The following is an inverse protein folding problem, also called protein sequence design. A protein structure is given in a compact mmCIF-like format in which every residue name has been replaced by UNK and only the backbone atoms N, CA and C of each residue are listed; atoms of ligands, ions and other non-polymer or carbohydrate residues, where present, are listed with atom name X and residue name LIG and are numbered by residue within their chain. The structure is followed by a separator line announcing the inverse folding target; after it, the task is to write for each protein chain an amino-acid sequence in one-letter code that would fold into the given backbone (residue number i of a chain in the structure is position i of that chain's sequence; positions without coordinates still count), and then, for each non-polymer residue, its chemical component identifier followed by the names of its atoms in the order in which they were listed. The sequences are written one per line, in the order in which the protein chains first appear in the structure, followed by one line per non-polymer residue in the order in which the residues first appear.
data_IF_223743855458
#
_entry.id   IF_223743855458
#
_cell.length_a   1.000
_cell.length_b   1.000
_cell.length_c   1.000
_cell.angle_alpha   90.00
_cell.angle_beta   90.00
_cell.angle_gamma   90.00
#
_symmetry.space_group_name_H-M   'P 1'
#
loop_
_entity.id
_entity.type
_entity.pdbx_description
1 polymer ?
#
# COMPACT_ATOMS: atom_id res chain seq x y z
N UNK A 3 11.31 -12.10 7.53
CA UNK A 3 9.86 -11.75 7.44
C UNK A 3 9.63 -10.41 8.13
N UNK A 4 8.95 -9.50 7.44
CA UNK A 4 8.67 -8.19 7.99
C UNK A 4 7.16 -7.99 8.16
N UNK A 5 6.80 -7.18 9.15
CA UNK A 5 5.39 -6.92 9.43
C UNK A 5 4.86 -5.72 8.65
N UNK A 6 3.77 -5.94 7.93
CA UNK A 6 3.16 -4.89 7.13
C UNK A 6 1.87 -4.42 7.78
N UNK A 7 1.67 -3.11 7.78
CA UNK A 7 0.47 -2.54 8.38
C UNK A 7 -0.24 -1.60 7.41
N UNK A 8 -1.55 -1.46 7.59
CA UNK A 8 -2.35 -0.60 6.73
C UNK A 8 -3.61 -0.14 7.46
N UNK A 9 -4.16 0.98 7.01
CA UNK A 9 -5.37 1.53 7.61
C UNK A 9 -6.21 2.20 6.52
N UNK A 10 -7.50 2.40 6.80
CA UNK A 10 -8.36 3.05 5.82
C UNK A 10 -8.44 4.55 6.08
N UNK A 11 -7.75 5.30 5.25
CA UNK A 11 -7.74 6.77 5.33
C UNK A 11 -7.44 7.33 3.95
N UNK A 12 -7.88 8.54 3.65
CA UNK A 12 -7.57 9.09 2.35
C UNK A 12 -7.08 10.52 2.44
N UNK A 13 -5.76 10.67 2.50
CA UNK A 13 -5.13 11.98 2.59
C UNK A 13 -3.66 11.91 2.19
N UNK A 14 -3.36 11.22 1.13
CA UNK A 14 -1.96 11.08 0.64
C UNK A 14 -1.38 12.41 0.16
N UNK A 15 -0.43 12.94 0.92
CA UNK A 15 0.21 14.20 0.57
C UNK A 15 1.50 13.94 -0.22
N UNK A 16 2.03 14.99 -0.82
CA UNK A 16 3.27 14.87 -1.58
C UNK A 16 4.45 15.41 -0.77
N UNK A 17 4.12 16.14 0.30
CA UNK A 17 5.13 16.74 1.16
C UNK A 17 6.02 15.68 1.81
N UNK A 18 5.42 14.56 2.22
CA UNK A 18 6.18 13.51 2.86
C UNK A 18 6.25 12.27 1.98
N UNK A 19 6.67 11.15 2.56
CA UNK A 19 6.77 9.92 1.81
C UNK A 19 5.72 8.91 2.28
N UNK A 20 4.77 8.62 1.40
CA UNK A 20 3.72 7.66 1.72
C UNK A 20 3.16 7.04 0.44
N UNK A 21 2.87 5.75 0.46
CA UNK A 21 2.33 5.08 -0.71
C UNK A 21 0.92 4.60 -0.43
N UNK A 22 0.00 4.91 -1.34
CA UNK A 22 -1.39 4.49 -1.18
C UNK A 22 -1.91 3.88 -2.47
N UNK A 23 -2.78 2.87 -2.33
CA UNK A 23 -3.35 2.21 -3.50
C UNK A 23 -4.69 2.84 -3.85
N UNK A 24 -4.78 3.39 -5.06
CA UNK A 24 -6.02 4.02 -5.50
C UNK A 24 -7.06 2.95 -5.77
N UNK A 25 -8.31 3.22 -5.43
CA UNK A 25 -9.38 2.26 -5.65
C UNK A 25 -9.29 1.71 -7.07
N UNK A 26 -9.21 0.39 -7.17
CA UNK A 26 -9.12 -0.25 -8.48
C UNK A 26 -7.69 -0.20 -9.01
N UNK A 27 -6.77 0.28 -8.17
CA UNK A 27 -5.36 0.37 -8.58
C UNK A 27 -4.55 -0.78 -8.01
N UNK A 28 -3.81 -1.45 -8.88
CA UNK A 28 -2.98 -2.58 -8.45
C UNK A 28 -1.74 -2.09 -7.71
N UNK A 29 -1.51 -2.64 -6.53
CA UNK A 29 -0.35 -2.27 -5.73
C UNK A 29 0.94 -2.78 -6.37
N UNK A 30 1.90 -1.89 -6.57
CA UNK A 30 3.17 -2.28 -7.17
C UNK A 30 4.15 -2.74 -6.10
N UNK A 31 4.28 -4.05 -5.94
CA UNK A 31 5.19 -4.61 -4.94
C UNK A 31 6.65 -4.39 -5.34
N UNK A 32 6.89 -4.28 -6.64
CA UNK A 32 8.25 -4.06 -7.13
C UNK A 32 8.79 -2.71 -6.67
N UNK A 33 7.92 -1.70 -6.73
CA UNK A 33 8.31 -0.36 -6.33
C UNK A 33 8.69 -0.31 -4.86
N UNK A 34 7.96 -1.05 -4.04
CA UNK A 34 8.22 -1.08 -2.61
C UNK A 34 9.63 -1.58 -2.35
N UNK A 35 10.08 -2.54 -3.15
CA UNK A 35 11.42 -3.09 -3.00
C UNK A 35 12.45 -2.00 -3.22
N UNK A 36 12.21 -1.18 -4.24
CA UNK A 36 13.12 -0.08 -4.56
C UNK A 36 12.78 1.15 -3.75
N UNK A 37 11.55 1.22 -3.27
CA UNK A 37 11.12 2.36 -2.48
C UNK A 37 11.39 2.15 -0.99
N UNK A 38 11.51 0.89 -0.59
CA UNK A 38 11.77 0.57 0.81
C UNK A 38 13.01 -0.30 0.95
N UNK A 39 13.53 -0.75 -0.19
CA UNK A 39 14.73 -1.58 -0.20
C UNK A 39 14.47 -2.92 0.50
N UNK A 40 13.22 -3.39 0.47
CA UNK A 40 12.88 -4.65 1.12
C UNK A 40 12.05 -5.54 0.19
N UNK A 41 12.05 -6.83 0.49
CA UNK A 41 11.28 -7.78 -0.32
C UNK A 41 9.83 -7.83 0.13
N UNK A 42 8.91 -7.60 -0.81
CA UNK A 42 7.49 -7.61 -0.50
C UNK A 42 6.83 -8.86 -1.08
N UNK A 43 6.34 -9.74 -0.23
CA UNK A 43 5.66 -10.99 -0.66
C UNK A 43 4.31 -10.72 -1.32
N UNK A 44 3.98 -11.55 -2.32
CA UNK A 44 2.74 -11.39 -3.05
C UNK A 44 1.52 -11.58 -2.13
N UNK A 45 1.66 -12.42 -1.12
CA UNK A 45 0.55 -12.67 -0.21
C UNK A 45 0.11 -11.39 0.49
N UNK A 46 1.07 -10.58 0.88
CA UNK A 46 0.76 -9.30 1.54
C UNK A 46 0.16 -8.32 0.53
N UNK A 47 0.74 -8.30 -0.66
CA UNK A 47 0.29 -7.39 -1.72
C UNK A 47 -1.15 -7.66 -2.17
N UNK A 48 -1.53 -8.92 -2.33
CA UNK A 48 -2.89 -9.22 -2.78
C UNK A 48 -3.92 -8.65 -1.82
N UNK A 49 -3.64 -8.76 -0.52
CA UNK A 49 -4.58 -8.24 0.48
C UNK A 49 -4.78 -6.75 0.29
N UNK A 50 -3.69 -6.03 0.02
CA UNK A 50 -3.78 -4.60 -0.21
C UNK A 50 -4.60 -4.31 -1.45
N UNK A 51 -4.39 -5.13 -2.48
CA UNK A 51 -5.11 -4.98 -3.73
C UNK A 51 -6.60 -5.24 -3.52
N UNK A 52 -6.90 -6.23 -2.69
CA UNK A 52 -8.30 -6.57 -2.39
C UNK A 52 -8.99 -5.39 -1.73
N UNK A 53 -8.29 -4.74 -0.81
CA UNK A 53 -8.85 -3.60 -0.10
C UNK A 53 -9.19 -2.48 -1.07
N UNK A 54 -8.31 -2.25 -2.04
CA UNK A 54 -8.53 -1.20 -3.03
C UNK A 54 -9.81 -1.47 -3.83
N UNK A 55 -10.09 -2.74 -4.09
CA UNK A 55 -11.27 -3.12 -4.84
C UNK A 55 -12.53 -2.69 -4.08
N UNK A 56 -12.50 -2.79 -2.76
CA UNK A 56 -13.64 -2.41 -1.94
C UNK A 56 -13.61 -0.92 -1.64
N UNK A 57 -12.48 -0.27 -1.95
CA UNK A 57 -12.35 1.16 -1.69
C UNK A 57 -13.19 1.98 -2.68
N UNK A 58 -13.89 2.97 -2.14
CA UNK A 58 -14.74 3.84 -2.95
C UNK A 58 -13.96 5.10 -3.32
N UNK A 59 -14.52 5.89 -4.24
CA UNK A 59 -13.87 7.12 -4.66
C UNK A 59 -13.68 8.05 -3.47
N UNK A 60 -12.55 8.75 -3.42
CA UNK A 60 -12.27 9.67 -2.32
C UNK A 60 -11.67 8.95 -1.13
N UNK A 61 -11.29 7.69 -1.33
CA UNK A 61 -10.68 6.90 -0.26
C UNK A 61 -9.36 6.30 -0.70
N UNK A 62 -8.44 6.12 0.25
CA UNK A 62 -7.13 5.57 -0.05
C UNK A 62 -6.71 4.57 1.02
N UNK A 63 -5.90 3.61 0.62
CA UNK A 63 -5.41 2.59 1.55
C UNK A 63 -3.94 2.88 1.90
N UNK A 64 -3.58 2.69 3.16
CA UNK A 64 -2.21 2.94 3.58
C UNK A 64 -1.40 1.64 3.60
N UNK A 65 -0.31 1.61 2.86
CA UNK A 65 0.54 0.43 2.80
C UNK A 65 1.93 0.74 3.35
N UNK A 66 2.39 -0.07 4.30
CA UNK A 66 3.70 0.13 4.90
C UNK A 66 4.24 -1.19 5.44
N UNK A 67 5.50 -1.18 5.89
CA UNK A 67 6.10 -2.39 6.43
C UNK A 67 6.96 -2.06 7.64
N UNK A 68 7.22 -3.07 8.46
CA UNK A 68 8.03 -2.87 9.67
C UNK A 68 8.97 -4.05 9.86
N UNK A 69 10.23 -3.77 10.17
CA UNK A 69 11.21 -4.82 10.38
C UNK A 69 10.84 -6.07 9.59
#
# INVERSE_FOLDING_TARGET
GHMTTFTSIVTTNPDFGGFEFYVEAGQQFDDSAYEEAYGVSVPSAVVEEMNAKAAQLKDGEWLNVSHEA
#
